data_IF_989731793917
#
_entry.id   IF_989731793917
#
_cell.length_a   1.000
_cell.length_b   1.000
_cell.length_c   1.000
_cell.angle_alpha   90.00
_cell.angle_beta   90.00
_cell.angle_gamma   90.00
#
_symmetry.space_group_name_H-M   'P 1'
#
loop_
_entity.id
_entity.type
_entity.pdbx_description
1 polymer ?
#
# COMPACT_ATOMS: atom_id res chain seq x y z
N UNK A 1 21.04 -19.94 21.75
CA UNK A 1 21.78 -18.26 22.49
C UNK A 1 21.28 -17.33 21.73
N UNK A 2 20.72 -15.83 22.05
CA UNK A 2 20.72 -14.68 21.58
C UNK A 2 21.85 -14.51 21.06
N UNK A 3 22.02 -14.06 19.37
CA UNK A 3 22.93 -13.25 18.68
C UNK A 3 22.71 -11.88 18.52
N UNK A 4 23.77 -11.34 19.49
CA UNK A 4 24.31 -10.15 19.43
C UNK A 4 25.00 -9.48 17.98
N UNK A 5 23.74 -8.99 17.08
CA UNK A 5 23.78 -8.44 15.84
C UNK A 5 24.25 -7.38 15.20
N UNK A 6 24.93 -6.72 16.70
CA UNK A 6 25.56 -5.23 16.77
C UNK A 6 27.26 -5.22 16.75
N UNK A 7 27.34 -5.94 16.92
CA UNK A 7 28.59 -6.83 16.94
C UNK A 7 29.34 -7.36 15.55
N UNK A 8 28.72 -7.83 15.07
CA UNK A 8 28.33 -8.78 13.79
C UNK A 8 29.10 -7.50 12.58
N UNK A 9 29.64 -8.01 11.84
CA UNK A 9 30.09 -7.59 10.58
C UNK A 9 29.46 -7.75 8.99
N UNK A 10 29.46 -7.68 8.10
CA UNK A 10 28.25 -7.78 7.19
C UNK A 10 28.55 -9.26 6.47
N UNK A 11 29.85 -9.51 6.62
CA UNK A 11 30.72 -10.79 6.00
C UNK A 11 29.55 -11.91 7.35
N UNK A 12 29.72 -11.67 8.34
CA UNK A 12 29.08 -12.83 9.43
C UNK A 12 28.13 -12.50 10.02
N UNK A 13 27.39 -11.73 9.88
CA UNK A 13 25.36 -11.58 10.02
C UNK A 13 24.64 -12.48 9.78
N UNK A 14 24.90 -12.92 8.83
CA UNK A 14 23.85 -13.67 7.55
C UNK A 14 24.27 -15.19 8.21
N UNK A 15 25.94 -15.50 8.30
CA UNK A 15 26.14 -16.58 9.23
C UNK A 15 26.08 -17.25 10.05
N UNK A 16 26.07 -15.91 11.01
CA UNK A 16 25.62 -16.13 12.03
C UNK A 16 24.12 -16.08 12.93
N UNK A 17 22.95 -15.66 11.99
CA UNK A 17 21.86 -16.10 12.02
C UNK A 17 21.31 -16.87 11.23
N UNK A 18 21.50 -17.78 10.65
CA UNK A 18 21.75 -18.80 10.06
C UNK A 18 20.29 -19.18 9.27
N UNK A 19 19.88 -20.38 9.24
CA UNK A 19 18.75 -20.41 8.55
C UNK A 19 17.41 -20.59 8.92
N UNK A 20 17.33 -20.87 10.27
CA UNK A 20 16.42 -20.79 11.72
C UNK A 20 15.88 -19.57 12.42
N UNK A 21 15.02 -20.33 13.44
CA UNK A 21 14.29 -18.98 13.73
C UNK A 21 15.79 -17.41 14.35
N UNK A 22 15.56 -16.51 14.14
CA UNK A 22 16.51 -15.31 14.94
C UNK A 22 16.48 -15.21 16.01
N UNK A 23 17.08 -15.30 16.92
CA UNK A 23 17.19 -15.17 18.57
C UNK A 23 17.97 -13.91 19.10
N UNK A 24 17.49 -12.20 18.33
CA UNK A 24 18.38 -11.49 18.50
C UNK A 24 18.76 -10.54 20.07
N UNK A 25 20.25 -10.53 20.53
CA UNK A 25 20.28 -9.75 21.77
C UNK A 25 20.06 -8.71 21.91
N UNK A 26 19.02 -8.32 22.56
CA UNK A 26 18.42 -6.79 22.98
C UNK A 26 19.53 -5.88 23.91
N UNK A 27 19.47 -4.65 23.58
CA UNK A 27 19.75 -3.70 25.11
C UNK A 27 19.17 -3.90 26.27
N UNK A 28 20.49 -3.67 27.65
CA UNK A 28 20.09 -3.91 28.85
C UNK A 28 18.75 -3.68 28.62
N UNK A 29 17.52 -4.91 29.41
CA UNK A 29 16.08 -3.64 29.95
C UNK A 29 15.52 -4.67 28.84
N UNK A 30 15.34 -5.48 27.93
CA UNK A 30 14.78 -5.89 26.78
C UNK A 30 15.08 -7.50 26.72
N UNK A 31 13.64 -8.17 26.16
CA UNK A 31 13.88 -9.67 26.53
C UNK A 31 14.74 -9.86 24.94
N UNK A 32 14.62 -10.59 24.91
CA UNK A 32 15.44 -11.09 23.03
C UNK A 32 14.28 -11.21 22.39
N UNK A 33 14.66 -10.46 20.99
CA UNK A 33 13.62 -10.26 19.95
C UNK A 33 14.09 -11.34 19.10
N UNK A 34 13.03 -12.76 18.47
CA UNK A 34 12.55 -13.66 18.01
C UNK A 34 11.79 -12.83 17.03
N UNK A 35 12.56 -13.54 16.01
CA UNK A 35 12.21 -13.18 14.20
C UNK A 35 11.97 -13.92 13.50
N UNK A 36 11.17 -14.92 13.42
CA UNK A 36 10.42 -16.20 13.02
C UNK A 36 10.62 -16.61 11.81
N UNK A 37 10.89 -18.00 11.64
CA UNK A 37 11.41 -18.53 9.98
C UNK A 37 9.75 -17.86 9.46
N UNK A 38 8.65 -17.96 9.76
CA UNK A 38 7.69 -17.85 9.08
C UNK A 38 7.53 -16.11 8.69
N UNK A 39 8.23 -15.30 9.58
CA UNK A 39 8.07 -13.90 9.20
C UNK A 39 9.00 -13.57 8.01
N UNK A 40 10.39 -14.09 8.13
CA UNK A 40 11.16 -13.56 7.21
C UNK A 40 10.89 -14.70 6.02
N UNK A 41 10.41 -15.26 5.90
CA UNK A 41 10.11 -15.77 4.90
C UNK A 41 9.32 -15.62 4.07
N UNK A 42 7.73 -14.98 4.86
CA UNK A 42 7.06 -13.66 4.25
C UNK A 42 7.45 -12.68 3.82
N UNK A 43 8.83 -12.02 4.08
CA UNK A 43 8.81 -11.13 3.42
C UNK A 43 9.88 -11.12 1.78
N UNK A 44 10.52 -12.24 2.49
CA UNK A 44 11.51 -12.64 0.91
C UNK A 44 9.83 -13.16 0.20
N UNK A 45 9.20 -13.62 0.77
CA UNK A 45 7.68 -14.09 -0.75
C UNK A 45 7.06 -13.29 -1.09
N UNK A 46 7.02 -11.84 -0.18
CA UNK A 46 6.86 -10.44 -0.66
C UNK A 46 7.89 -9.93 -1.41
N UNK A 47 9.07 -10.09 -1.65
CA UNK A 47 10.15 -9.32 -2.59
C UNK A 47 9.88 -10.30 -3.56
N UNK A 48 10.13 -11.27 -3.47
CA UNK A 48 10.11 -12.23 -4.68
C UNK A 48 9.02 -12.33 -5.43
N UNK A 49 7.80 -11.91 -5.13
CA UNK A 49 6.66 -12.01 -5.67
C UNK A 49 6.32 -10.73 -6.58
N UNK A 50 6.92 -9.77 -5.70
CA UNK A 50 7.03 -8.20 -6.53
C UNK A 50 7.83 -8.41 -7.56
N UNK A 51 9.02 -9.09 -7.79
CA UNK A 51 9.86 -9.43 -9.05
C UNK A 51 8.86 -10.26 -10.06
N UNK A 52 8.49 -10.82 -9.24
CA UNK A 52 7.62 -11.76 -10.63
C UNK A 52 6.69 -11.00 -11.00
N UNK A 53 5.92 -9.94 -10.59
CA UNK A 53 5.02 -8.97 -11.13
C UNK A 53 5.59 -8.07 -11.86
N UNK A 54 6.92 -7.67 -11.47
CA UNK A 54 7.49 -6.75 -12.78
C UNK A 54 7.81 -7.55 -13.62
N UNK A 55 8.64 -8.77 -13.96
CA UNK A 55 8.81 -9.69 -15.26
C UNK A 55 7.11 -9.52 -15.86
N UNK A 56 6.40 -10.10 -15.28
CA UNK A 56 4.90 -9.68 -15.63
C UNK A 56 4.41 -8.86 -16.27
N UNK A 57 4.25 -7.85 -15.66
CA UNK A 57 4.30 -6.02 -16.15
C UNK A 57 4.64 -6.19 -17.93
N UNK A 58 6.03 -6.76 -17.76
CA UNK A 58 7.10 -6.41 -18.97
C UNK A 58 7.25 -4.77 -19.21
N UNK A 59 7.00 -3.95 -18.18
CA UNK A 59 7.43 -2.93 -18.24
C UNK A 59 8.88 -1.86 -16.94
N UNK A 60 9.65 -1.67 -17.86
CA UNK A 60 10.90 -0.61 -16.78
C UNK A 60 10.92 0.82 -16.96
N UNK A 61 11.44 1.30 -16.48
CA UNK A 61 11.33 2.64 -16.39
C UNK A 61 12.93 3.32 -16.09
N UNK A 62 13.10 4.32 -17.09
CA UNK A 62 14.56 4.74 -17.37
C UNK A 62 14.35 6.01 -16.72
N UNK A 63 15.17 6.92 -15.95
CA UNK A 63 15.36 8.31 -15.73
C UNK A 63 15.84 9.12 -17.28
N UNK A 64 15.30 9.94 -17.76
CA UNK A 64 15.61 10.58 -18.76
C UNK A 64 16.08 12.39 -17.97
N UNK A 65 17.33 12.45 -18.05
CA UNK A 65 18.21 13.91 -16.88
C UNK A 65 18.14 14.97 -18.39
N UNK A 66 18.05 14.60 -19.74
CA UNK A 66 18.50 15.83 -21.03
C UNK A 66 17.83 16.98 -20.77
N UNK A 67 17.05 17.02 -19.90
CA UNK A 67 16.04 18.53 -19.96
C UNK A 67 16.05 19.23 -18.48
N UNK A 68 17.26 18.70 -18.05
CA UNK A 68 17.45 18.95 -16.07
C UNK A 68 18.05 20.17 -16.07
N UNK A 69 17.59 21.22 -15.64
CA UNK A 69 18.58 22.60 -15.22
C UNK A 69 19.57 22.24 -14.24
N UNK A 70 20.72 23.01 -14.26
CA UNK A 70 22.25 22.34 -13.53
C UNK A 70 22.12 22.51 -11.81
N UNK A 71 20.72 22.58 -11.73
CA UNK A 71 20.44 22.46 -10.22
C UNK A 71 19.45 21.64 -9.42
N UNK A 72 18.70 20.98 -10.79
CA UNK A 72 17.65 20.04 -10.91
C UNK A 72 18.43 18.40 -11.31
N UNK A 73 18.21 17.53 -10.68
CA UNK A 73 18.90 15.92 -11.19
C UNK A 73 17.15 15.31 -11.32
N UNK A 74 16.19 15.41 -10.81
CA UNK A 74 14.90 14.70 -11.09
C UNK A 74 14.97 14.17 -12.07
N UNK A 75 14.90 14.46 -13.18
CA UNK A 75 14.47 13.77 -14.47
C UNK A 75 13.47 13.62 -14.78
N UNK A 76 13.11 13.12 -15.90
CA UNK A 76 11.98 12.32 -16.22
C UNK A 76 11.56 11.06 -16.68
N UNK A 77 10.61 10.71 -15.92
CA UNK A 77 11.09 8.75 -15.88
C UNK A 77 10.15 8.88 -17.17
N UNK A 78 10.51 7.79 -18.12
CA UNK A 78 10.37 7.37 -19.50
C UNK A 78 10.06 5.64 -19.19
N UNK A 79 8.52 5.13 -19.71
CA UNK A 79 8.40 3.80 -19.33
C UNK A 79 8.68 3.38 -20.52
N UNK A 80 9.58 1.76 -20.66
CA UNK A 80 10.09 1.32 -21.67
C UNK A 80 8.96 0.00 -21.42
N UNK A 81 8.81 -1.13 -22.33
CA UNK A 81 7.80 -2.34 -22.85
C UNK A 81 9.23 -2.79 -23.19
N UNK A 82 9.55 -4.26 -22.38
CA UNK A 82 10.41 -4.91 -22.47
C UNK A 82 9.82 -6.41 -22.88
N UNK A 83 10.61 -7.15 -23.66
CA UNK A 83 10.22 -8.64 -23.83
C UNK A 83 10.43 -9.43 -21.57
N UNK A 84 9.37 -10.17 -21.81
CA UNK A 84 9.14 -10.66 -20.48
C UNK A 84 10.46 -11.47 -20.38
N UNK A 85 10.93 -12.76 -21.19
CA UNK A 85 11.32 -13.32 -21.22
C UNK A 85 13.31 -12.47 -20.96
N UNK A 86 13.59 -11.58 -21.38
CA UNK A 86 14.31 -10.84 -21.25
C UNK A 86 14.56 -10.40 -19.76
N UNK A 87 13.44 -9.81 -19.09
CA UNK A 87 13.21 -9.05 -17.94
C UNK A 87 13.68 -10.27 -17.12
N UNK A 88 12.99 -11.34 -17.07
CA UNK A 88 13.61 -12.57 -16.21
C UNK A 88 14.39 -12.80 -15.73
N UNK A 89 15.68 -12.87 -17.37
CA UNK A 89 17.26 -13.30 -17.14
C UNK A 89 18.25 -12.37 -16.74
N UNK A 90 17.46 -10.73 -17.21
CA UNK A 90 18.19 -9.78 -16.80
C UNK A 90 19.16 -9.11 -15.72
N UNK A 91 18.86 -9.66 -14.36
CA UNK A 91 19.77 -9.82 -13.30
C UNK A 91 19.76 -11.38 -12.79
N UNK A 92 21.31 -11.34 -11.89
CA UNK A 92 21.22 -12.40 -11.56
C UNK A 92 20.48 -12.69 -10.11
N UNK A 93 20.22 -11.96 -9.32
CA UNK A 93 19.95 -11.85 -8.07
C UNK A 93 19.07 -10.49 -7.89
N UNK A 94 17.76 -11.19 -6.76
CA UNK A 94 17.23 -10.19 -6.82
C UNK A 94 17.93 -8.69 -5.96
N UNK A 95 18.80 -9.01 -5.04
CA UNK A 95 19.44 -7.21 -4.89
C UNK A 95 20.15 -6.67 -6.15
N UNK A 96 20.37 -6.98 -7.22
CA UNK A 96 21.19 -6.28 -8.03
C UNK A 96 19.63 -6.03 -8.63
N UNK A 97 18.74 -6.47 -8.43
CA UNK A 97 17.13 -6.37 -9.26
C UNK A 97 16.72 -5.05 -8.65
N UNK A 98 16.89 -5.22 -7.44
CA UNK A 98 16.08 -4.25 -6.29
C UNK A 98 17.11 -2.67 -6.64
N UNK A 99 18.11 -2.85 -6.54
CA UNK A 99 18.84 -1.56 -6.68
C UNK A 99 19.12 -0.88 -8.24
N UNK A 100 18.76 -1.65 -8.93
CA UNK A 100 18.67 -0.79 -10.48
C UNK A 100 17.95 -0.34 -11.08
N UNK A 101 16.43 -1.18 -10.09
CA UNK A 101 15.37 -0.99 -10.98
C UNK A 101 14.24 0.14 -10.02
N UNK A 102 13.28 0.85 -11.17
CA UNK A 102 12.83 2.10 -10.73
C UNK A 102 11.24 1.31 -10.30
N UNK A 103 10.30 2.10 -9.46
CA UNK A 103 8.83 1.31 -9.22
C UNK A 103 8.10 2.18 -10.09
N UNK A 104 8.57 3.43 -10.80
CA UNK A 104 7.01 4.59 -11.06
C UNK A 104 6.72 5.16 -10.30
N UNK A 105 7.09 5.56 -8.64
CA UNK A 105 6.81 6.61 -8.02
C UNK A 105 7.86 7.13 -7.84
N UNK A 106 7.35 8.76 -7.20
CA UNK A 106 8.40 8.98 -6.55
C UNK A 106 8.07 10.36 -5.60
N UNK A 107 8.89 10.75 -4.83
CA UNK A 107 8.76 11.37 -3.48
C UNK A 107 9.67 12.64 -3.52
N UNK A 108 9.31 13.86 -2.86
CA UNK A 108 10.17 15.16 -2.80
C UNK A 108 11.33 14.79 -1.99
N UNK A 109 11.97 15.08 -2.05
CA UNK A 109 13.43 15.14 -0.98
C UNK A 109 14.65 16.43 -0.83
N UNK A 110 14.98 16.89 -0.26
CA UNK A 110 15.98 17.58 0.51
C UNK A 110 16.94 17.18 -0.10
N UNK A 111 17.26 15.96 -0.68
CA UNK A 111 18.90 16.02 -1.17
C UNK A 111 19.11 16.19 -2.68
N UNK A 112 17.96 16.33 -3.07
CA UNK A 112 17.36 16.59 -4.75
C UNK A 112 16.67 18.49 -4.63
N UNK A 113 17.21 19.07 -3.33
CA UNK A 113 16.96 20.27 -3.18
C UNK A 113 15.32 20.72 -3.51
N UNK A 114 14.34 19.54 -3.12
CA UNK A 114 12.66 19.91 -3.32
C UNK A 114 12.61 19.10 -4.91
N UNK A 115 13.40 18.17 -6.03
CA UNK A 115 13.36 17.82 -6.68
C UNK A 115 12.76 16.47 -6.29
N UNK A 116 12.30 15.41 -7.86
CA UNK A 116 12.04 14.06 -7.55
C UNK A 116 12.81 12.66 -7.44
N UNK A 117 12.54 12.45 -6.20
CA UNK A 117 13.23 11.40 -6.22
C UNK A 117 12.78 10.11 -6.36
N UNK A 118 12.87 9.68 -7.48
CA UNK A 118 12.40 8.01 -8.26
C UNK A 118 12.89 7.05 -7.19
N UNK A 119 12.06 6.16 -6.56
CA UNK A 119 11.62 4.94 -5.93
C UNK A 119 12.22 4.20 -6.63
N UNK A 120 13.41 3.43 -6.23
CA UNK A 120 13.84 2.22 -6.24
C UNK A 120 12.90 0.70 -6.26
N UNK A 121 12.91 -0.20 -6.40
CA UNK A 121 12.37 -1.93 -5.05
C UNK A 121 13.12 -1.81 -4.29
N UNK A 122 14.48 -1.41 -4.14
CA UNK A 122 15.44 -1.40 -3.19
C UNK A 122 14.76 -0.16 -1.95
N UNK A 123 14.55 0.59 -2.65
CA UNK A 123 13.60 1.62 -1.49
C UNK A 123 12.15 1.63 -1.06
N UNK A 124 11.69 0.39 -1.57
CA UNK A 124 10.51 0.26 -1.15
C UNK A 124 10.53 -1.02 -0.31
N UNK A 125 11.48 -2.03 -0.94
CA UNK A 125 11.56 -3.24 0.01
C UNK A 125 12.08 -2.81 1.67
N UNK A 126 12.98 -1.71 1.89
CA UNK A 126 13.87 -0.91 2.31
C UNK A 126 12.53 -0.29 3.70
N UNK A 127 11.52 0.37 3.30
CA UNK A 127 10.75 0.99 3.52
C UNK A 127 9.24 -0.68 4.70
N UNK A 128 9.07 -1.10 3.16
CA UNK A 128 8.52 -2.54 3.85
C UNK A 128 8.75 -3.34 5.20
N UNK A 129 10.41 -3.33 4.72
CA UNK A 129 10.64 -4.21 6.02
C UNK A 129 11.22 -3.34 7.44
N UNK A 130 11.05 -1.70 7.33
CA UNK A 130 11.31 -1.08 8.33
C UNK A 130 9.65 -0.98 9.28
N UNK A 131 8.59 -1.00 8.44
CA UNK A 131 7.39 -1.17 8.80
C UNK A 131 6.89 -2.36 9.59
N UNK A 132 7.58 -3.41 8.62
CA UNK A 132 7.24 -4.46 9.50
C UNK A 132 8.07 -5.14 10.97
N UNK A 133 9.20 -4.67 10.98
CA UNK A 133 10.32 -4.67 12.11
C UNK A 133 9.71 -4.03 13.02
N UNK A 134 9.24 -2.65 12.31
CA UNK A 134 8.62 -2.13 13.57
C UNK A 134 7.53 -2.04 14.54
N UNK A 135 6.09 -3.05 13.44
CA UNK A 135 5.40 -3.98 14.53
C UNK A 135 5.63 -4.79 14.96
N UNK A 136 6.78 -5.85 14.79
CA UNK A 136 7.38 -7.05 15.23
C UNK A 136 7.57 -6.20 16.87
N UNK A 137 8.28 -5.38 16.59
CA UNK A 137 8.50 -5.09 18.15
C UNK A 137 7.54 -4.47 18.67
N UNK A 138 6.67 -3.82 18.53
CA UNK A 138 5.74 -3.23 19.11
C UNK A 138 4.72 -4.55 19.66
N UNK A 139 4.59 -5.44 18.84
CA UNK A 139 4.11 -6.88 19.28
C UNK A 139 4.77 -7.59 20.33
N UNK A 140 5.98 -7.85 20.57
CA UNK A 140 7.20 -8.40 21.27
C UNK A 140 6.96 -7.59 22.52
N UNK A 141 7.20 -5.85 23.00
CA UNK A 141 7.08 -5.45 23.81
C UNK A 141 5.96 -4.74 23.93
N UNK A 142 4.85 -5.09 23.41
CA UNK A 142 3.94 -4.51 23.88
C UNK A 142 3.22 -4.13 25.06
N UNK A 143 3.89 -4.89 26.57
CA UNK A 143 4.10 -4.36 28.24
C UNK A 143 4.52 -3.08 27.98
N UNK A 144 5.82 -2.93 27.53
CA UNK A 144 6.34 -1.96 27.93
C UNK A 144 5.99 -0.76 27.16
N UNK A 145 5.91 -1.17 26.02
CA UNK A 145 5.29 0.22 25.36
C UNK A 145 3.63 1.03 25.58
N UNK A 146 2.86 -0.30 26.43
CA UNK A 146 1.67 0.38 27.15
C UNK A 146 1.67 0.92 28.42
N UNK A 147 2.79 1.47 28.75
CA UNK A 147 3.24 1.91 30.63
C UNK A 147 3.22 3.09 30.32
N UNK A 148 3.71 4.22 29.60
CA UNK A 148 3.51 5.12 28.82
C UNK A 148 3.54 5.52 27.73
N UNK A 149 2.73 6.60 27.06
CA UNK A 149 1.91 6.75 25.78
C UNK A 149 2.78 8.47 24.85
N UNK A 150 3.63 9.07 25.73
CA UNK A 150 3.78 9.86 24.93
C UNK A 150 5.18 10.36 24.97
N UNK A 151 6.26 10.02 26.15
CA UNK A 151 7.10 10.16 25.98
C UNK A 151 8.52 8.90 25.79
N UNK A 152 8.08 7.71 25.80
CA UNK A 152 8.69 6.81 25.95
C UNK A 152 8.67 5.90 24.36
N UNK A 153 8.10 6.58 23.93
CA UNK A 153 8.14 6.10 22.03
C UNK A 153 9.45 6.45 21.71
N UNK A 154 9.99 7.75 21.80
CA UNK A 154 11.26 8.21 21.13
C UNK A 154 12.77 7.25 21.72
N UNK A 155 12.01 7.36 22.88
CA UNK A 155 13.63 6.51 23.66
C UNK A 155 13.65 5.29 23.66
N UNK A 156 12.30 4.40 23.40
CA UNK A 156 12.47 3.01 22.91
C UNK A 156 12.92 2.89 21.54
N UNK A 157 12.43 3.94 20.54
CA UNK A 157 13.24 3.94 19.27
C UNK A 157 14.26 4.18 18.88
N UNK A 158 15.00 4.96 20.13
CA UNK A 158 16.64 5.45 20.21
C UNK A 158 17.54 4.50 20.71
N UNK A 159 16.85 3.57 21.87
CA UNK A 159 17.36 2.62 21.96
C UNK A 159 17.90 1.32 20.81
N UNK A 160 16.11 1.14 20.08
CA UNK A 160 16.27 -0.15 19.13
C UNK A 160 16.87 0.28 17.64
N UNK A 161 16.82 1.34 17.32
CA UNK A 161 17.08 1.57 15.98
C UNK A 161 18.07 1.63 15.29
N UNK A 162 19.14 0.84 16.39
CA UNK A 162 20.68 0.39 15.59
C UNK A 162 20.39 -0.97 15.09
N UNK A 163 19.46 -1.78 16.44
CA UNK A 163 19.45 -3.22 16.09
C UNK A 163 18.37 -3.32 15.11
N UNK A 164 17.50 -2.60 15.17
CA UNK A 164 16.26 -2.07 13.42
C UNK A 164 16.72 -2.23 12.10
N UNK A 165 18.12 -1.09 12.23
CA UNK A 165 19.11 -0.99 11.04
C UNK A 165 19.45 -2.39 10.60
N UNK A 166 20.68 -2.89 11.85
CA UNK A 166 21.01 -4.11 11.02
C UNK A 166 19.91 -4.94 11.12
N UNK A 167 18.78 -5.72 11.59
CA UNK A 167 17.77 -6.44 11.03
C UNK A 167 17.31 -6.36 9.39
N UNK A 168 17.25 -4.83 9.63
CA UNK A 168 16.76 -4.63 8.05
C UNK A 168 17.59 -5.20 6.88
N UNK A 169 19.14 -4.61 7.44
CA UNK A 169 20.01 -5.00 6.57
C UNK A 169 20.09 -6.58 6.38
N UNK A 170 20.19 -7.46 7.60
CA UNK A 170 19.95 -8.73 7.09
C UNK A 170 19.02 -9.04 6.72
N UNK A 171 18.15 -8.53 6.34
CA UNK A 171 16.41 -8.93 5.37
C UNK A 171 17.08 -8.80 4.43
N UNK A 172 17.50 -7.87 3.88
CA UNK A 172 17.98 -7.16 2.72
C UNK A 172 18.85 -8.02 1.73
N UNK A 173 20.14 -8.27 2.47
CA UNK A 173 20.98 -9.23 2.51
C UNK A 173 20.24 -10.51 1.99
N UNK A 174 19.58 -11.31 2.81
CA UNK A 174 19.05 -12.76 2.72
C UNK A 174 17.98 -12.88 1.40
N UNK A 175 17.42 -11.37 1.38
CA UNK A 175 16.70 -11.29 -0.05
C UNK A 175 17.68 -11.33 -1.53
N UNK A 176 18.49 -10.08 -1.62
CA UNK A 176 19.54 -9.68 -2.14
C UNK A 176 20.26 -10.98 -3.07
N UNK A 177 20.63 -12.27 -1.97
CA UNK A 177 21.19 -13.27 -2.49
C UNK A 177 20.70 -14.44 -3.21
N UNK A 178 19.08 -14.38 -3.36
CA UNK A 178 18.26 -15.23 -3.80
C UNK A 178 18.50 -14.44 -5.49
N UNK A 179 18.58 -16.09 -5.95
CA UNK A 179 18.79 -15.90 -7.50
C UNK A 179 17.27 -15.46 -7.94
N UNK A 180 17.43 -14.73 -9.31
CA UNK A 180 16.19 -14.31 -10.06
C UNK A 180 15.66 -15.75 -10.74
N UNK A 181 16.32 -16.58 -11.16
CA UNK A 181 16.06 -18.15 -11.58
C UNK A 181 14.76 -18.73 -10.30
N UNK A 182 15.69 -18.64 -8.84
CA UNK A 182 14.96 -19.40 -7.89
C UNK A 182 13.94 -18.44 -7.61
N UNK A 183 13.91 -16.99 -7.50
CA UNK A 183 12.79 -16.16 -7.35
C UNK A 183 11.35 -16.46 -8.24
N UNK A 184 11.89 -16.48 -9.53
CA UNK A 184 10.93 -16.95 -10.53
C UNK A 184 10.43 -18.70 -10.30
N UNK A 185 11.17 -19.20 -9.94
CA UNK A 185 10.52 -20.80 -9.64
C UNK A 185 9.85 -21.09 -8.17
N UNK A 186 10.25 -20.02 -7.26
CA UNK A 186 9.57 -20.17 -5.81
C UNK A 186 8.17 -19.49 -5.94
N UNK A 187 8.09 -18.45 -6.88
CA UNK A 187 6.78 -17.68 -6.21
C UNK A 187 6.21 -17.21 -7.46
N UNK A 188 6.46 -17.69 -9.35
CA UNK A 188 5.61 -17.83 -9.87
C UNK A 188 3.95 -17.81 -9.60
N UNK A 189 3.68 -19.15 -9.57
CA UNK A 189 2.30 -19.77 -8.93
C UNK A 189 1.88 -19.18 -7.99
N UNK A 190 2.45 -18.63 -6.59
CA UNK A 190 1.64 -17.43 -5.97
C UNK A 190 1.67 -16.26 -6.22
N UNK A 191 2.53 -15.69 -6.89
CA UNK A 191 1.85 -14.28 -7.93
C UNK A 191 0.35 -14.48 -8.88
N UNK A 192 0.85 -15.54 -9.53
CA UNK A 192 -0.39 -15.79 -10.30
C UNK A 192 -2.00 -15.74 -9.65
N UNK A 193 -1.69 -16.75 -8.45
CA UNK A 193 -2.94 -17.07 -7.51
C UNK A 193 -3.45 -15.58 -6.99
N UNK A 194 -2.07 -14.62 -6.51
CA UNK A 194 -2.66 -13.25 -6.30
C UNK A 194 -3.15 -12.56 -6.75
N UNK A 195 -2.67 -12.43 -8.30
CA UNK A 195 -2.72 -11.43 -9.28
C UNK A 195 -4.41 -11.87 -9.80
N UNK A 196 -4.94 -13.27 -9.93
CA UNK A 196 -6.11 -13.97 -10.22
C UNK A 196 -7.39 -13.56 -9.17
N UNK A 197 -6.82 -13.48 -7.75
CA UNK A 197 -7.38 -13.21 -6.80
C UNK A 197 -7.94 -11.86 -6.45
N UNK A 198 -6.85 -10.68 -7.23
CA UNK A 198 -7.02 -9.26 -7.22
C UNK A 198 -8.26 -9.03 -8.44
N UNK A 199 -7.71 -9.72 -9.62
CA UNK A 199 -9.07 -9.84 -9.97
C UNK A 199 -10.60 -10.12 -10.30
N UNK A 200 -10.55 -11.06 -9.09
CA UNK A 200 -11.84 -11.49 -8.48
C UNK A 200 -12.59 -10.65 -7.84
N UNK A 201 -11.45 -9.90 -6.93
CA UNK A 201 -12.38 -9.60 -5.77
C UNK A 201 -12.56 -7.78 -7.04
N UNK A 202 -11.46 -7.11 -7.88
CA UNK A 202 -11.73 -6.08 -8.32
C UNK A 202 -13.42 -6.42 -9.23
N UNK A 203 -13.69 -7.49 -9.86
CA UNK A 203 -14.76 -7.79 -10.40
C UNK A 203 -15.94 -7.86 -9.88
N UNK A 204 -15.80 -8.48 -8.58
CA UNK A 204 -16.86 -8.48 -7.29
C UNK A 204 -16.98 -7.09 -6.84
N UNK A 205 -15.89 -6.25 -6.51
CA UNK A 205 -16.18 -5.19 -6.63
C UNK A 205 -16.94 -3.81 -7.43
N UNK A 206 -16.27 -4.19 -8.77
CA UNK A 206 -17.12 -3.60 -9.78
C UNK A 206 -18.73 -3.53 -10.04
N UNK A 207 -19.22 -5.20 -9.38
CA UNK A 207 -20.12 -5.23 -10.03
C UNK A 207 -21.27 -5.04 -9.05
N UNK A 208 -21.16 -5.05 -7.58
CA UNK A 208 -21.54 -4.45 -6.66
C UNK A 208 -21.77 -2.92 -7.01
N UNK A 209 -20.41 -1.99 -7.14
CA UNK A 209 -20.95 -1.24 -7.31
C UNK A 209 -21.85 -0.53 -8.93
N UNK A 210 -21.57 -1.74 -9.55
CA UNK A 210 -22.62 -1.55 -10.64
C UNK A 210 -24.00 -1.69 -10.81
N UNK A 211 -24.10 -2.24 -10.01
CA UNK A 211 -25.63 -2.63 -9.27
C UNK A 211 -26.25 -1.62 -8.05
N UNK A 212 -25.60 -0.84 -7.20
CA UNK A 212 -25.84 0.06 -6.59
C UNK A 212 -25.73 1.12 -7.23
N UNK A 213 -25.28 1.39 -8.11
CA UNK A 213 -25.50 2.60 -9.48
C UNK A 213 -26.82 2.47 -10.30
N UNK A 214 -26.92 1.10 -10.49
CA UNK A 214 -28.02 0.93 -11.43
C UNK A 214 -29.10 1.17 -10.58
N UNK A 215 -29.86 0.56 -9.30
CA UNK A 215 -30.65 1.11 -7.94
C UNK A 215 -30.63 2.62 -8.14
N UNK A 216 -29.67 3.31 -7.50
CA UNK A 216 -29.47 4.71 -7.53
C UNK A 216 -30.32 5.32 -8.76
N UNK A 217 -29.92 4.67 -10.49
CA UNK A 217 -30.56 5.26 -11.59
C UNK A 217 -31.61 5.66 -11.34
N UNK A 218 -32.00 4.04 -11.33
CA UNK A 218 -33.49 3.59 -11.42
C UNK A 218 -34.81 4.35 -10.19
N UNK A 219 -34.32 4.32 -8.78
CA UNK A 219 -34.66 5.46 -8.01
C UNK A 219 -35.02 6.91 -8.43
N UNK A 220 -34.06 7.62 -9.14
CA UNK A 220 -33.68 8.96 -9.48
C UNK A 220 -34.68 9.02 -10.68
N UNK A 221 -34.66 7.84 -11.47
CA UNK A 221 -35.44 8.07 -12.51
C UNK A 221 -37.06 8.18 -12.59
N UNK A 222 -37.39 7.32 -11.54
CA UNK A 222 -38.93 6.67 -11.11
C UNK A 222 -39.60 8.39 -10.40
N UNK A 223 -38.71 8.33 -9.83
CA UNK A 223 -38.80 9.48 -8.20
C UNK A 223 -39.08 11.22 -8.78
N UNK A 224 -37.86 11.31 -9.78
CA UNK A 224 -37.23 12.87 -9.84
C UNK A 224 -37.27 12.80 -11.63
N UNK A 225 -37.66 12.35 -12.60
CA UNK A 225 -37.93 12.18 -14.04
C UNK A 225 -37.98 14.10 -14.16
N UNK A 226 -38.69 14.90 -13.82
CA UNK A 226 -38.29 15.99 -14.22
C UNK A 226 -37.33 17.11 -13.54
N UNK A 227 -36.12 16.44 -12.95
CA UNK A 227 -34.93 17.24 -12.42
C UNK A 227 -33.97 16.82 -13.46
N UNK A 228 -33.96 15.80 -14.34
CA UNK A 228 -33.19 14.97 -14.92
C UNK A 228 -32.34 16.19 -16.16
N UNK A 229 -30.98 16.40 -15.48
CA UNK A 229 -30.03 17.58 -16.29
C UNK A 229 -30.10 19.35 -15.63
N UNK A 230 -31.12 19.21 -14.89
CA UNK A 230 -30.93 20.69 -13.75
C UNK A 230 -30.31 20.30 -12.93
N UNK A 231 -29.42 21.35 -13.23
CA UNK A 231 -28.11 21.90 -11.86
C UNK A 231 -28.76 22.09 -10.56
N UNK A 232 -28.99 21.30 -9.65
CA UNK A 232 -29.37 21.43 -7.96
C UNK A 232 -28.31 22.27 -7.12
N UNK A 233 -28.43 23.64 -6.53
CA UNK A 233 -27.78 24.14 -5.89
C UNK A 233 -28.67 24.18 -4.66
N UNK A 234 -27.88 24.58 -3.63
CA UNK A 234 -28.85 24.91 -2.36
C UNK A 234 -29.68 25.30 -2.28
N UNK A 235 -30.02 26.76 -3.23
CA UNK A 235 -31.31 27.73 -2.94
C UNK A 235 -32.41 26.84 -4.08
N UNK A 236 -32.32 26.31 -5.16
CA UNK A 236 -33.45 25.12 -5.62
C UNK A 236 -33.57 23.53 -5.08
N UNK A 237 -32.65 23.38 -4.46
CA UNK A 237 -32.87 22.12 -3.33
C UNK A 237 -33.65 22.80 -2.33
N UNK A 238 -33.90 24.28 -1.84
CA UNK A 238 -34.73 24.23 -0.84
C UNK A 238 -36.26 24.52 -1.47
N UNK A 239 -36.14 25.45 -2.57
CA UNK A 239 -37.12 25.97 -3.46
C UNK A 239 -38.15 24.48 -3.90
N UNK A 240 -37.02 23.81 -4.07
CA UNK A 240 -37.48 22.38 -5.04
C UNK A 240 -38.17 21.44 -3.26
N UNK A 241 -38.51 22.06 -1.89
CA UNK A 241 -38.30 20.91 -1.49
C UNK A 241 -38.18 19.91 -1.26
N UNK A 242 -36.78 19.33 -1.68
CA UNK A 242 -36.19 18.13 -2.13
C UNK A 242 -35.84 17.47 -1.18
N UNK A 243 -35.52 18.19 -0.10
CA UNK A 243 -34.99 16.91 1.51
C UNK A 243 -36.50 16.69 2.36
N UNK A 244 -38.19 17.29 1.97
CA UNK A 244 -38.76 16.84 2.13
C UNK A 244 -39.55 15.73 2.00
N UNK A 245 -39.42 15.70 0.01
CA UNK A 245 -39.79 14.36 -0.97
C UNK A 245 -38.58 13.66 -0.20
N UNK A 246 -37.17 13.75 0.08
CA UNK A 246 -36.57 12.63 -0.10
C UNK A 246 -36.86 11.87 1.27
N UNK A 247 -37.12 12.61 1.88
CA UNK A 247 -37.26 12.08 3.84
C UNK A 247 -38.65 11.02 3.24
N UNK A 248 -39.50 11.38 2.72
CA UNK A 248 -40.72 10.73 2.56
C UNK A 248 -40.65 9.40 1.92
N UNK A 249 -39.86 9.55 0.59
CA UNK A 249 -39.76 8.87 -0.56
C UNK A 249 -38.51 7.15 0.08
N UNK A 250 -37.51 7.63 1.05
CA UNK A 250 -36.69 6.75 2.17
C UNK A 250 -37.76 6.10 3.07
N UNK A 251 -39.12 6.47 3.58
CA UNK A 251 -40.34 5.49 4.06
C UNK A 251 -40.56 4.05 3.52
N UNK A 252 -39.99 4.40 2.08
CA UNK A 252 -41.23 3.24 1.30
C UNK A 252 -40.15 2.71 0.31
N UNK A 253 -38.81 3.01 0.37
CA UNK A 253 -37.63 2.62 -0.37
C UNK A 253 -36.98 1.35 0.33
N UNK A 254 -36.83 0.81 -0.63
CA UNK A 254 -35.84 -0.38 -0.13
C UNK A 254 -34.31 -0.25 0.37
N UNK A 255 -34.35 -0.68 1.66
CA UNK A 255 -32.67 -0.18 2.28
C UNK A 255 -31.59 -0.42 1.54
N UNK A 256 -31.41 -1.22 0.50
CA UNK A 256 -30.66 -1.46 -0.39
C UNK A 256 -29.87 -0.29 -0.91
N UNK A 257 -31.28 0.45 -1.75
CA UNK A 257 -31.47 1.39 -2.38
C UNK A 257 -30.66 2.63 -1.66
N UNK A 258 -31.13 2.53 -0.76
CA UNK A 258 -31.12 3.92 0.34
C UNK A 258 -30.16 3.76 0.89
N UNK A 259 -29.06 2.61 1.46
CA UNK A 259 -27.64 2.44 1.26
C UNK A 259 -26.95 2.68 -0.08
N UNK A 260 -27.39 2.42 -1.16
CA UNK A 260 -26.38 2.91 -2.16
C UNK A 260 -26.57 4.52 -2.34
N UNK A 261 -28.06 5.24 -2.02
CA UNK A 261 -27.63 6.58 -2.46
C UNK A 261 -26.57 7.27 -0.73
N UNK A 262 -26.22 6.82 0.11
CA UNK A 262 -26.02 6.94 0.90
C UNK A 262 -24.05 6.89 0.89
N UNK A 263 -24.22 6.07 0.20
CA UNK A 263 -22.69 5.37 -0.18
C UNK A 263 -22.39 6.21 -1.47
N UNK A 264 -23.11 6.61 -2.71
CA UNK A 264 -22.88 7.30 -3.95
C UNK A 264 -23.30 8.42 -4.06
N UNK A 265 -24.69 8.86 -3.21
CA UNK A 265 -25.21 10.02 -3.56
C UNK A 265 -26.24 9.33 -4.91
N UNK A 266 -27.03 10.43 -5.21
CA UNK A 266 -28.03 10.45 -6.00
C UNK A 266 -27.48 11.10 -7.38
N UNK A 267 -27.59 10.18 -8.84
CA UNK A 267 -27.35 10.79 -10.18
C UNK A 267 -27.29 12.22 -10.66
N UNK A 268 -27.85 13.19 -10.01
CA UNK A 268 -28.31 14.36 -10.16
C UNK A 268 -26.79 15.22 -10.29
N UNK A 269 -27.12 16.92 -10.90
CA UNK A 269 -26.08 17.66 -11.15
C UNK A 269 -25.74 18.36 -10.03
N UNK A 270 -25.61 18.15 -8.43
CA UNK A 270 -25.83 18.69 -7.49
C UNK A 270 -24.37 19.30 -6.93
N UNK A 271 -24.64 20.43 -6.27
CA UNK A 271 -23.37 21.17 -5.84
C UNK A 271 -22.50 20.11 -4.56
N UNK A 272 -21.49 20.06 -4.30
CA UNK A 272 -21.11 19.28 -3.33
C UNK A 272 -21.83 19.33 -2.27
N UNK A 273 -21.87 20.51 -1.71
CA UNK A 273 -22.85 20.65 -0.54
C UNK A 273 -24.50 20.52 0.08
N UNK A 274 -24.89 20.00 -1.37
CA UNK A 274 -26.15 19.45 -1.39
C UNK A 274 -26.21 17.83 -1.41
N UNK A 275 -25.18 17.33 -1.94
CA UNK A 275 -24.72 15.95 -2.43
C UNK A 275 -24.04 15.37 -0.61
N UNK A 276 -23.87 15.94 -0.04
CA UNK A 276 -23.16 15.78 1.46
C UNK A 276 -24.53 15.85 2.48
N UNK A 277 -25.69 16.62 1.84
CA UNK A 277 -26.73 16.72 2.65
C UNK A 277 -27.54 15.40 1.71
N UNK A 278 -27.55 15.12 1.14
CA UNK A 278 -28.47 14.06 0.34
C UNK A 278 -28.41 12.59 0.89
N UNK A 279 -26.80 12.57 0.90
CA UNK A 279 -26.19 11.50 1.61
C UNK A 279 -26.15 11.32 3.04
N UNK A 280 -26.14 12.37 4.02
CA UNK A 280 -26.49 12.28 5.24
C UNK A 280 -28.46 12.26 5.60
N UNK A 281 -28.79 12.64 4.96
CA UNK A 281 -30.41 12.19 4.86
C UNK A 281 -30.75 10.36 4.41
N UNK A 282 -30.09 9.54 3.82
CA UNK A 282 -30.36 8.73 3.07
C UNK A 282 -29.07 7.65 4.22
N UNK A 283 -28.45 8.49 5.17
CA UNK A 283 -27.73 7.57 6.50
C UNK A 283 -28.63 7.73 7.29
N UNK A 284 -29.41 8.88 7.78
CA UNK A 284 -30.48 8.71 8.59
C UNK A 284 -31.72 7.94 8.70
N UNK A 285 -32.12 7.58 7.36
CA UNK A 285 -32.96 6.66 7.52
C UNK A 285 -32.58 5.25 7.59
N UNK A 286 -31.53 5.08 7.67
CA UNK A 286 -31.40 3.46 7.96
C UNK A 286 -31.15 3.21 9.05
N UNK A 287 -31.14 4.36 9.54
CA UNK A 287 -31.08 4.39 11.51
C UNK A 287 -31.78 4.68 11.95
#
# INVERSE_FOLDING_TARGET
>A
MAIDITQLDEADLLSALGDGDWLIAMPTGYEALTVSIAWHAEFVASVGTQFVRWVLNGKRYEIDYDNDPPWDHSGDMQPQNSDRMLLRALYSTLGEWLTAEYTGQWRPTYESNYGKHWESYEDVATQQVGERLSYLFRSQYVAQFAASVDDMEDTIWDDLAFVMVNLEHALMMLVGRISTTDAWQRYEALTYAQIAEEQRLSAERTALYQQSQARVQQFWQTYFPDLNRTKIERPQFIALKLEARLRELFLDTDPETIMAIAELGLPANFSNSVRDIVKALARAALD
#
